data_IF_038321216226
#
_entry.id   IF_038321216226
#
_cell.length_a   1.000
_cell.length_b   1.000
_cell.length_c   1.000
_cell.angle_alpha   90.00
_cell.angle_beta   90.00
_cell.angle_gamma   90.00
#
_symmetry.space_group_name_H-M   'P 1'
#
loop_
_entity.id
_entity.type
_entity.pdbx_description
1 polymer ?
#
# COMPACT_ATOMS: atom_id res chain seq x y z
N UNK A 1 -21.46 -12.68 2.35
CA UNK A 1 -20.69 -12.80 2.55
C UNK A 1 -19.14 -13.02 1.89
N UNK A 2 -18.80 -11.89 1.26
CA UNK A 2 -17.85 -11.86 0.48
C UNK A 2 -16.11 -11.78 0.69
N UNK A 3 -15.27 -12.44 -0.18
CA UNK A 3 -13.98 -11.90 0.09
C UNK A 3 -13.36 -11.04 0.01
N UNK A 4 -12.89 -10.09 0.69
CA UNK A 4 -12.36 -8.69 0.02
C UNK A 4 -11.03 -8.51 0.80
N UNK A 5 -9.99 -8.34 -0.64
CA UNK A 5 -8.87 -8.40 -0.54
C UNK A 5 -8.05 -7.28 -0.47
N UNK A 6 -7.35 -6.63 0.25
CA UNK A 6 -6.60 -5.52 0.70
C UNK A 6 -4.82 -5.77 0.53
N UNK A 7 -4.22 -5.38 -0.15
CA UNK A 7 -2.88 -5.88 -0.74
C UNK A 7 -2.13 -4.23 -0.89
N UNK A 8 -1.17 -4.72 0.14
CA UNK A 8 -0.28 -3.59 0.03
C UNK A 8 1.01 -3.58 -1.17
N UNK A 9 1.62 -2.13 -1.89
CA UNK A 9 2.43 -2.31 -3.04
C UNK A 9 3.80 -2.57 -2.69
N UNK A 10 4.61 -1.54 -1.61
CA UNK A 10 5.44 -1.09 -1.66
C UNK A 10 6.62 -2.58 -0.87
N UNK A 11 7.09 -2.98 -1.33
CA UNK A 11 8.05 -4.67 -0.78
C UNK A 11 6.97 -5.71 -0.31
N UNK A 12 5.93 -5.26 -1.54
CA UNK A 12 4.62 -6.96 -1.20
C UNK A 12 4.59 -6.57 -2.50
N UNK A 13 3.89 -6.09 -3.48
CA UNK A 13 3.82 -6.59 -4.72
C UNK A 13 5.34 -6.12 -5.81
N UNK A 14 5.62 -4.82 -5.35
CA UNK A 14 7.11 -4.87 -5.71
C UNK A 14 8.39 -5.87 -4.93
N UNK A 15 8.95 -6.08 -5.37
CA UNK A 15 10.45 -6.96 -4.30
C UNK A 15 11.12 -5.87 -3.71
N UNK A 16 11.14 -4.58 -3.76
CA UNK A 16 11.43 -3.46 -2.86
C UNK A 16 10.83 -2.45 -2.16
N UNK A 17 10.73 -1.36 -1.51
CA UNK A 17 10.29 -0.15 -1.25
C UNK A 17 10.42 0.92 -2.79
N UNK A 18 9.91 1.12 -3.23
CA UNK A 18 10.12 1.56 -4.41
C UNK A 18 9.98 3.38 -3.68
N UNK A 19 8.77 3.67 -3.10
CA UNK A 19 8.90 5.27 -2.85
C UNK A 19 9.95 5.55 -1.95
N UNK A 20 10.69 4.64 -1.15
CA UNK A 20 11.93 5.14 -0.73
C UNK A 20 12.92 5.13 -1.90
N UNK A 21 12.75 4.16 -2.60
CA UNK A 21 14.07 4.40 -3.88
C UNK A 21 13.67 5.43 -4.32
N UNK A 22 12.87 5.65 -4.95
CA UNK A 22 12.81 6.64 -6.02
C UNK A 22 13.17 8.25 -5.47
N UNK A 23 12.32 8.40 -3.86
CA UNK A 23 12.81 9.96 -3.32
C UNK A 23 14.18 9.74 -3.25
N UNK A 24 14.59 8.73 -2.74
CA UNK A 24 16.92 8.79 -2.80
C UNK A 24 17.29 8.94 -3.83
N UNK A 25 16.79 8.48 -4.89
CA UNK A 25 17.12 8.90 -6.42
C UNK A 25 17.03 10.03 -6.95
N UNK A 26 16.03 10.65 -6.75
CA UNK A 26 15.78 12.41 -7.34
C UNK A 26 15.73 12.67 -6.29
N UNK A 27 15.24 12.66 -4.94
CA UNK A 27 15.51 14.06 -3.71
C UNK A 27 16.58 14.03 -2.90
N UNK A 28 17.71 12.74 -3.00
CA UNK A 28 18.85 13.00 -2.65
C UNK A 28 18.66 12.66 -1.30
N UNK A 29 20.26 12.60 -0.36
CA UNK A 29 20.25 12.20 1.12
C UNK A 29 19.29 13.07 2.17
N UNK A 30 18.89 14.23 2.11
CA UNK A 30 17.80 14.79 2.54
C UNK A 30 16.49 13.95 2.92
N UNK A 31 16.04 12.86 1.73
CA UNK A 31 15.31 11.82 2.00
C UNK A 31 15.25 10.91 3.32
N UNK A 32 16.86 10.67 3.66
CA UNK A 32 17.32 9.39 4.28
C UNK A 32 17.17 9.98 5.94
N UNK A 33 16.99 11.18 5.71
CA UNK A 33 17.01 12.31 7.30
C UNK A 33 15.30 12.40 7.24
N UNK A 34 14.78 13.00 6.33
CA UNK A 34 13.18 12.53 6.98
C UNK A 34 12.77 11.54 7.16
N UNK A 35 12.86 10.33 6.28
CA UNK A 35 12.51 8.65 7.05
C UNK A 35 12.94 8.58 8.81
N UNK A 36 13.94 9.46 8.64
CA UNK A 36 14.52 8.98 10.07
C UNK A 36 13.99 9.63 11.44
N UNK A 37 13.16 10.97 11.04
CA UNK A 37 12.56 11.91 11.68
C UNK A 37 11.05 11.28 11.57
N UNK A 38 10.24 10.85 10.80
CA UNK A 38 9.39 10.34 10.41
C UNK A 38 9.48 8.84 11.51
N UNK A 39 10.33 7.97 11.52
CA UNK A 39 10.31 6.86 12.55
C UNK A 39 10.41 6.82 14.01
N UNK A 40 10.97 8.76 14.18
CA UNK A 40 11.26 9.06 15.21
C UNK A 40 10.05 9.52 15.58
N UNK A 41 8.92 9.51 14.86
CA UNK A 41 7.88 10.32 15.60
C UNK A 41 7.74 11.94 15.33
N UNK A 42 8.86 12.46 14.98
CA UNK A 42 8.80 14.11 14.60
C UNK A 42 8.32 14.59 13.84
N UNK A 43 7.73 14.03 12.64
CA UNK A 43 6.75 14.18 11.62
C UNK A 43 5.73 13.62 11.35
N UNK A 44 5.32 13.92 10.76
CA UNK A 44 3.58 12.97 10.28
C UNK A 44 4.33 12.58 9.36
N UNK A 45 3.75 11.25 8.74
CA UNK A 45 3.62 10.91 7.08
C UNK A 45 3.37 11.97 6.22
N UNK A 46 2.34 12.65 6.27
CA UNK A 46 1.91 14.12 5.34
C UNK A 46 2.95 14.62 5.21
N UNK A 47 3.57 14.99 6.43
CA UNK A 47 4.96 16.28 6.43
C UNK A 47 6.16 15.60 5.33
N UNK A 48 6.33 14.18 5.81
CA UNK A 48 7.29 13.91 5.20
C UNK A 48 7.48 13.24 3.55
N UNK A 49 6.20 12.87 3.01
CA UNK A 49 5.80 13.17 1.70
C UNK A 49 6.46 14.21 0.98
N UNK A 50 5.36 15.39 1.63
CA UNK A 50 5.68 17.13 0.86
C UNK A 50 7.12 17.45 1.02
N UNK A 51 7.60 17.07 1.83
CA UNK A 51 8.82 17.66 2.12
C UNK A 51 10.24 16.73 1.11
N UNK A 52 9.56 15.22 0.94
CA UNK A 52 10.19 14.78 0.21
C UNK A 52 10.39 14.62 -1.71
N UNK A 53 8.71 15.05 -1.67
CA UNK A 53 8.34 16.27 -3.02
C UNK A 53 8.84 17.46 -3.18
N UNK A 54 8.98 18.06 -2.46
CA UNK A 54 9.87 19.53 -2.33
C UNK A 54 10.98 19.39 -2.87
N UNK A 55 11.92 17.91 -2.25
CA UNK A 55 13.31 17.87 -2.55
C UNK A 55 13.59 17.45 -4.03
N UNK A 56 12.49 16.61 -4.81
CA UNK A 56 12.64 16.64 -6.27
C UNK A 56 13.24 17.50 -6.95
N UNK A 57 12.63 19.04 -6.42
CA UNK A 57 13.08 19.82 -7.60
C UNK A 57 11.79 20.32 -8.89
N UNK A 58 12.75 20.06 -9.66
CA UNK A 58 12.12 19.83 -10.87
C UNK A 58 12.39 18.21 -11.63
N UNK A 59 11.68 17.46 -11.63
CA UNK A 59 11.70 16.02 -12.05
C UNK A 59 11.91 15.38 -13.70
N UNK A 60 12.87 15.59 -14.06
CA UNK A 60 12.91 14.83 -15.63
C UNK A 60 12.04 12.97 -15.71
N UNK A 61 11.07 13.78 -16.40
CA UNK A 61 9.66 12.62 -16.46
C UNK A 61 10.30 11.25 -17.42
N UNK A 62 11.05 11.22 -18.01
CA UNK A 62 11.95 10.34 -19.19
C UNK A 62 12.78 9.72 -18.26
N UNK A 63 13.47 10.21 -17.20
CA UNK A 63 14.51 9.28 -15.91
C UNK A 63 14.00 8.47 -14.78
N UNK A 64 12.87 9.46 -14.53
CA UNK A 64 11.53 8.94 -13.19
C UNK A 64 11.14 7.31 -14.17
N UNK A 65 10.41 7.53 -15.30
CA UNK A 65 9.77 6.32 -15.90
C UNK A 65 10.72 5.15 -16.23
N UNK A 66 12.36 5.68 -16.54
CA UNK A 66 13.28 4.72 -16.99
C UNK A 66 13.78 4.47 -15.62
N UNK A 67 13.74 4.66 -14.15
CA UNK A 67 14.30 4.38 -12.77
C UNK A 67 12.92 3.61 -12.62
N UNK A 68 11.68 3.63 -12.79
CA UNK A 68 10.75 2.98 -12.61
C UNK A 68 10.12 1.59 -13.09
N UNK A 69 10.57 1.53 -14.53
CA UNK A 69 10.42 0.95 -15.61
C UNK A 69 11.77 -0.81 -14.76
N UNK A 70 12.88 -0.29 -14.13
CA UNK A 70 13.72 -1.23 -13.70
C UNK A 70 13.08 -2.18 -12.77
N UNK A 71 12.04 -1.41 -11.53
CA UNK A 71 11.62 -1.98 -10.19
C UNK A 71 10.99 -3.32 -10.79
N UNK A 72 11.23 -4.15 -10.12
CA UNK A 72 11.05 -5.56 -9.84
C UNK A 72 9.53 -6.21 -9.18
N UNK A 73 8.30 -6.63 -10.05
CA UNK A 73 7.34 -7.21 -9.13
C UNK A 73 7.52 -8.56 -8.81
N UNK A 74 6.98 -8.79 -7.90
CA UNK A 74 6.39 -10.80 -7.50
C UNK A 74 5.89 -11.19 -8.48
N UNK A 75 7.13 -12.14 -9.55
CA UNK A 75 6.43 -12.98 -10.53
C UNK A 75 5.10 -13.75 -10.61
N UNK A 76 4.80 -13.82 -9.59
CA UNK A 76 3.73 -14.10 -9.26
C UNK A 76 2.41 -13.64 -8.92
N UNK A 77 2.76 -12.27 -8.84
CA UNK A 77 1.47 -11.39 -8.67
C UNK A 77 0.38 -11.65 -9.72
N UNK A 78 0.30 -11.36 -11.06
CA UNK A 78 -0.17 -11.74 -12.15
C UNK A 78 -1.14 -13.14 -11.78
N UNK A 79 -0.53 -13.93 -11.66
CA UNK A 79 -1.30 -15.31 -10.99
C UNK A 79 -2.39 -15.43 -10.05
N UNK A 80 -1.91 -14.02 -8.85
CA UNK A 80 -2.58 -13.75 -8.03
C UNK A 80 -4.15 -13.03 -8.50
N UNK A 81 -3.85 -12.07 -9.43
CA UNK A 81 -4.84 -11.06 -10.01
C UNK A 81 -5.94 -12.23 -10.56
N UNK A 82 -5.02 -13.00 -11.64
CA UNK A 82 -6.04 -14.56 -12.55
C UNK A 82 -6.56 -14.94 -11.42
N UNK A 83 -6.22 -15.28 -10.30
CA UNK A 83 -6.86 -16.35 -9.33
C UNK A 83 -8.29 -15.38 -8.95
N UNK A 84 -7.60 -14.28 -8.68
CA UNK A 84 -9.53 -13.14 -7.94
C UNK A 84 -10.28 -13.14 -9.25
N UNK A 85 -9.82 -12.45 -10.54
CA UNK A 85 -10.31 -12.74 -11.49
C UNK A 85 -11.77 -13.93 -11.89
N UNK A 86 -10.88 -15.36 -11.42
CA UNK A 86 -11.51 -16.51 -12.17
C UNK A 86 -12.46 -16.58 -10.97
N UNK A 87 -12.60 -16.41 -10.02
CA UNK A 87 -13.31 -16.96 -8.54
C UNK A 87 -14.37 -15.38 -8.21
N UNK A 88 -14.05 -14.35 -9.00
CA UNK A 88 -15.03 -12.96 -8.41
C UNK A 88 -14.74 -12.32 -7.03
N UNK A 89 -13.49 -12.46 -7.12
CA UNK A 89 -13.08 -11.97 -5.64
C UNK A 89 -12.54 -10.80 -6.13
N UNK A 90 -13.08 -9.31 -5.10
CA UNK A 90 -13.02 -8.38 -5.10
C UNK A 90 -11.32 -8.25 -4.26
N UNK A 91 -10.16 -7.72 -5.34
CA UNK A 91 -9.20 -7.11 -4.19
C UNK A 91 -8.99 -5.80 -4.82
N UNK A 92 -8.34 -5.02 -3.90
CA UNK A 92 -7.56 -3.23 -4.42
C UNK A 92 -6.46 -3.34 -3.31
N UNK A 93 -5.52 -2.43 -4.71
CA UNK A 93 -4.05 -2.32 -3.48
C UNK A 93 -4.47 -1.38 -3.12
N UNK A 94 -3.61 -1.17 -1.98
CA UNK A 94 -3.75 -0.06 -0.83
C UNK A 94 -2.61 0.58 -0.10
N UNK A 95 -1.82 1.83 -0.97
CA UNK A 95 -0.69 1.88 -1.10
C UNK A 95 -0.24 3.31 -0.15
N UNK A 96 0.48 3.27 1.07
CA UNK A 96 0.76 4.81 1.34
C UNK A 96 1.85 5.02 0.32
N UNK A 97 2.36 5.23 -0.71
CA UNK A 97 3.45 5.78 -1.57
C UNK A 97 2.44 6.28 -2.63
N UNK A 98 2.69 6.71 -3.97
CA UNK A 98 2.29 7.25 -4.87
C UNK A 98 1.70 6.61 -6.18
N UNK A 99 0.48 7.28 -6.45
CA UNK A 99 -0.57 6.79 -7.72
C UNK A 99 0.83 6.70 -9.06
N UNK A 100 1.67 7.45 -9.03
CA UNK A 100 2.54 7.82 -10.23
C UNK A 100 3.01 6.17 -10.45
N UNK A 101 4.27 6.18 -9.67
CA UNK A 101 4.74 4.81 -9.82
C UNK A 101 4.18 4.05 -9.78
N UNK A 102 2.90 2.95 -9.04
CA UNK A 102 2.05 2.47 -8.99
C UNK A 102 1.69 2.07 -10.68
N UNK A 103 1.16 3.17 -11.46
CA UNK A 103 0.26 3.55 -12.97
C UNK A 103 1.72 3.02 -13.70
N UNK A 104 2.90 3.50 -13.63
CA UNK A 104 3.94 3.59 -14.76
C UNK A 104 4.19 1.78 -14.10
N UNK A 105 4.52 1.28 -12.92
CA UNK A 105 5.19 0.04 -12.83
C UNK A 105 4.02 -1.16 -13.26
N UNK A 106 2.79 -0.88 -13.08
CA UNK A 106 1.74 -2.05 -13.41
C UNK A 106 1.34 -1.63 -15.35
N UNK A 107 1.48 -0.37 -15.02
CA UNK A 107 1.48 -0.54 -17.47
C UNK A 107 2.83 -1.01 -17.80
N UNK A 108 3.94 -0.67 -17.20
CA UNK A 108 5.51 -1.22 -18.11
C UNK A 108 5.20 -3.01 -17.39
N UNK A 109 4.49 -3.28 -16.39
CA UNK A 109 4.67 -5.02 -16.20
C UNK A 109 2.91 -5.66 -17.29
N UNK A 110 2.08 -4.71 -17.77
CA UNK A 110 1.11 -5.69 -18.45
C UNK A 110 0.35 -5.73 -17.04
N UNK A 111 -0.11 -4.88 -16.15
CA UNK A 111 -0.91 -5.32 -15.40
C UNK A 111 -2.16 -4.36 -15.79
N UNK A 112 -3.22 -4.92 -15.88
CA UNK A 112 -4.63 -3.94 -16.24
C UNK A 112 -5.89 -4.74 -15.06
N UNK A 113 -6.50 -3.31 -15.12
CA UNK A 113 -7.95 -3.74 -14.27
C UNK A 113 -7.54 -3.88 -12.85
N UNK A 114 -6.45 -3.11 -12.25
CA UNK A 114 -6.38 -3.61 -10.84
C UNK A 114 -6.61 -1.81 -10.48
N UNK A 115 -7.47 -1.79 -9.28
CA UNK A 115 -7.95 -1.24 -8.49
C UNK A 115 -6.96 -0.59 -7.39
N UNK A 116 -6.59 0.21 -6.92
CA UNK A 116 -6.09 0.90 -6.35
C UNK A 116 -6.24 2.50 -5.73
N UNK A 117 -5.60 2.52 -4.54
CA UNK A 117 -5.75 3.81 -3.42
C UNK A 117 -3.93 4.03 -2.86
N UNK A 118 -4.09 5.55 -3.53
CA UNK A 118 -2.61 5.78 -3.32
C UNK A 118 -2.46 7.14 -2.92
N UNK A 119 -1.29 8.01 -2.92
CA UNK A 119 -1.65 8.98 -2.45
C UNK A 119 -1.27 9.60 -4.04
N UNK A 120 -1.26 10.86 -4.19
CA UNK A 120 -1.88 11.38 -5.44
C UNK A 120 -0.94 12.33 -5.78
N UNK A 121 -0.03 12.07 -6.79
CA UNK A 121 1.43 12.60 -7.50
C UNK A 121 1.33 13.45 -8.50
N UNK A 122 1.25 14.51 -8.84
CA UNK A 122 1.01 15.33 -10.01
C UNK A 122 1.86 16.22 -10.39
N UNK A 123 2.72 15.91 -11.98
CA UNK A 123 3.83 16.39 -12.33
C UNK A 123 2.44 17.98 -13.47
N UNK A 124 3.31 18.79 -12.98
CA UNK A 124 2.96 20.18 -13.23
C UNK A 124 3.98 21.07 -14.41
N UNK A 125 3.45 21.20 -15.81
CA UNK A 125 4.68 21.40 -16.64
C UNK A 125 4.72 23.13 -16.05
N UNK A 126 6.06 23.99 -15.93
CA UNK A 126 6.55 24.84 -15.55
C UNK A 126 5.92 25.65 -16.24
N UNK A 127 5.14 27.04 -15.96
CA UNK A 127 5.14 28.36 -16.91
C UNK A 127 6.49 28.45 -17.57
N UNK A 128 7.65 28.42 -17.14
CA UNK A 128 8.99 28.69 -17.78
C UNK A 128 8.93 27.79 -18.94
N UNK A 129 9.22 28.26 -20.42
CA UNK A 129 8.99 27.27 -21.49
C UNK A 129 11.05 26.92 -21.74
N UNK A 130 11.99 27.79 -20.80
CA UNK A 130 13.95 27.32 -20.74
C UNK A 130 13.42 26.41 -19.17
N UNK A 131 12.75 25.90 -18.82
CA UNK A 131 12.63 24.86 -17.45
C UNK A 131 12.91 23.55 -18.02
N UNK A 132 13.58 22.75 -18.11
CA UNK A 132 13.68 21.17 -18.50
C UNK A 132 13.32 20.57 -17.26
N UNK A 133 11.83 20.20 -16.95
CA UNK A 133 11.30 19.38 -16.35
C UNK A 133 9.64 19.69 -15.47
N UNK A 134 8.77 19.09 -14.78
CA UNK A 134 7.96 19.20 -13.99
C UNK A 134 8.29 19.79 -12.88
N UNK A 135 7.76 20.44 -11.71
CA UNK A 135 7.43 20.68 -10.80
C UNK A 135 6.33 19.57 -10.09
N UNK A 136 6.46 19.14 -9.74
CA UNK A 136 5.78 17.91 -8.85
C UNK A 136 4.84 18.26 -7.62
N UNK A 137 3.72 18.37 -7.28
CA UNK A 137 3.09 18.14 -6.29
C UNK A 137 2.22 17.09 -5.86
N UNK A 138 2.15 16.81 -4.71
CA UNK A 138 1.68 16.04 -3.81
C UNK A 138 0.15 16.07 -3.22
N UNK A 139 -0.89 15.69 -3.32
CA UNK A 139 -1.99 15.56 -2.50
C UNK A 139 -2.55 13.98 -1.68
N UNK A 140 -2.77 14.43 -0.86
CA UNK A 140 -3.78 13.28 0.13
C UNK A 140 -5.17 12.81 -0.08
N UNK A 141 -6.14 11.74 -0.93
CA UNK A 141 -7.30 11.66 -1.43
C UNK A 141 -8.01 10.96 -0.13
N UNK A 142 -7.09 10.33 0.58
CA UNK A 142 -7.30 9.36 1.41
C UNK A 142 -6.79 9.28 2.73
N UNK A 143 -6.71 10.61 3.46
CA UNK A 143 -5.93 10.58 4.80
C UNK A 143 -7.16 10.37 5.34
N UNK A 144 -6.56 10.15 6.56
CA UNK A 144 -7.36 11.08 8.00
C UNK A 144 -7.07 11.64 8.60
N UNK A 145 -7.99 12.70 9.40
CA UNK A 145 -7.56 13.94 9.44
C UNK A 145 -6.61 13.98 11.14
N UNK A 146 -7.42 12.84 11.71
CA UNK A 146 -6.73 12.79 12.82
C UNK A 146 -5.20 11.74 13.32
N UNK A 147 -5.15 10.64 12.38
CA UNK A 147 -3.86 10.08 11.83
C UNK A 147 -2.65 10.58 11.08
N UNK A 148 -1.98 10.45 11.94
CA UNK A 148 -0.23 10.75 11.30
C UNK A 148 0.44 10.17 11.14
N UNK A 149 0.41 8.54 11.30
CA UNK A 149 1.06 7.51 10.61
C UNK A 149 1.56 7.49 9.40
N UNK A 150 0.40 7.67 9.03
CA UNK A 150 -0.14 7.62 6.85
C UNK A 150 -0.69 8.69 6.44
N UNK A 151 -0.16 8.48 5.27
CA UNK A 151 -0.63 10.12 4.67
C UNK A 151 -1.97 9.18 3.93
N UNK A 152 -1.81 7.97 3.34
CA UNK A 152 -3.61 7.13 2.52
C UNK A 152 -3.45 6.28 3.35
N UNK A 153 -4.60 6.40 4.47
CA UNK A 153 -5.37 5.68 5.34
C UNK A 153 -5.56 4.19 5.06
N UNK A 154 -5.08 3.05 5.00
CA UNK A 154 -5.47 1.68 4.57
C UNK A 154 -6.53 1.33 5.17
N UNK A 155 -6.81 1.84 6.70
CA UNK A 155 -7.78 1.18 7.36
C UNK A 155 -8.88 1.52 6.44
N UNK A 156 -9.18 2.92 6.69
CA UNK A 156 -10.55 3.65 6.05
C UNK A 156 -10.92 2.82 4.93
N UNK A 157 -9.78 2.97 3.79
CA UNK A 157 -10.13 2.28 2.77
C UNK A 157 -11.06 0.75 2.85
N UNK A 158 -10.52 0.01 3.51
CA UNK A 158 -10.48 -1.40 3.78
C UNK A 158 -12.18 -1.35 4.30
N UNK A 159 -12.41 -0.07 5.76
CA UNK A 159 -13.81 -0.23 6.16
C UNK A 159 -14.69 0.48 5.29
N UNK A 160 -14.36 1.13 4.37
CA UNK A 160 -15.31 1.79 3.71
C UNK A 160 -15.63 0.79 2.00
N UNK A 161 -14.71 0.07 1.45
CA UNK A 161 -14.73 -0.98 0.48
C UNK A 161 -15.44 -2.46 1.24
N UNK A 162 -15.90 -2.62 2.36
CA UNK A 162 -15.90 -3.90 2.54
C UNK A 162 -17.53 -3.75 3.44
N UNK A 163 -18.38 -4.45 3.70
CA UNK A 163 -19.44 -4.60 4.69
C UNK A 163 -19.07 -5.52 6.11
N UNK A 164 -20.13 -5.28 6.58
CA UNK A 164 -19.93 -6.37 8.17
C UNK A 164 -20.10 -7.71 7.78
N UNK A 165 -20.43 -7.94 6.50
CA UNK A 165 -20.93 -9.36 6.30
C UNK A 165 -19.65 -10.09 5.77
N UNK A 166 -18.36 -9.19 5.21
CA UNK A 166 -17.67 -9.91 4.28
C UNK A 166 -16.45 -10.16 5.70
N UNK A 167 -15.77 -10.93 4.78
CA UNK A 167 -13.99 -11.37 5.32
C UNK A 167 -12.89 -10.58 4.72
N UNK A 168 -12.48 -9.53 5.42
CA UNK A 168 -11.68 -9.15 5.03
C UNK A 168 -10.25 -9.53 5.15
N UNK A 169 -9.63 -9.93 3.46
CA UNK A 169 -8.23 -10.30 3.91
C UNK A 169 -7.21 -8.99 3.66
N UNK A 170 -5.82 -9.31 4.22
CA UNK A 170 -4.53 -8.22 4.58
C UNK A 170 -3.59 -8.93 3.85
N UNK A 171 -3.05 -8.03 3.01
CA UNK A 171 -1.64 -8.82 2.33
C UNK A 171 -0.89 -7.81 2.96
N UNK A 172 0.42 -7.82 3.52
CA UNK A 172 1.34 -6.53 3.48
C UNK A 172 2.63 -7.17 4.14
N UNK A 173 4.17 -6.23 4.60
CA UNK A 173 4.90 -6.52 4.65
C UNK A 173 5.35 -5.94 5.57
N UNK A 174 5.25 -4.68 5.84
CA UNK A 174 5.87 -3.30 6.34
C UNK A 174 5.22 -2.63 7.86
N UNK A 175 5.53 -1.50 8.22
CA UNK A 175 5.22 -0.62 9.09
C UNK A 175 4.00 0.28 8.72
N UNK A 176 3.45 0.70 7.48
CA UNK A 176 2.36 1.62 6.93
C UNK A 176 1.00 -0.13 7.32
N UNK A 177 1.46 -1.08 7.93
CA UNK A 177 0.47 -2.15 7.30
C UNK A 177 -0.06 -2.39 8.80
N UNK A 178 0.91 -2.12 9.32
CA UNK A 178 0.41 -2.44 11.07
C UNK A 178 -0.72 -2.07 11.56
N UNK A 179 -1.44 -0.85 11.07
CA UNK A 179 -3.01 -0.54 11.44
C UNK A 179 -3.68 -1.33 10.95
N UNK A 180 -3.95 -1.53 9.54
CA UNK A 180 -4.96 -2.18 8.51
C UNK A 180 -5.13 -3.89 9.18
N UNK A 181 -3.43 -4.30 9.45
CA UNK A 181 -3.80 -5.93 9.45
C UNK A 181 -4.25 -6.09 10.99
N UNK A 182 -4.72 -5.05 12.06
CA UNK A 182 -5.45 -5.27 12.77
C UNK A 182 -7.34 -5.30 13.01
N UNK A 183 -7.26 -4.86 11.95
CA UNK A 183 -8.85 -4.84 11.29
C UNK A 183 -9.31 -5.91 10.40
N UNK A 184 -8.31 -6.45 9.53
CA UNK A 184 -8.33 -7.73 8.75
C UNK A 184 -8.48 -8.90 9.41
N UNK A 185 -9.73 -10.10 9.35
CA UNK A 185 -10.02 -11.23 9.43
C UNK A 185 -8.72 -12.33 9.15
N UNK A 186 -8.44 -11.94 8.15
CA UNK A 186 -7.11 -13.25 8.22
C UNK A 186 -6.04 -11.86 7.46
N UNK A 187 -4.65 -12.37 7.86
CA UNK A 187 -3.34 -11.68 7.37
C UNK A 187 -2.40 -12.29 6.61
N UNK A 188 -1.89 -11.99 5.80
CA UNK A 188 -0.68 -12.22 5.25
C UNK A 188 0.76 -11.24 5.15
N UNK A 189 1.24 -11.93 6.19
CA UNK A 189 2.71 -10.97 6.92
C UNK A 189 3.75 -12.03 6.18
N UNK A 190 4.97 -10.83 6.30
CA UNK A 190 6.22 -11.02 5.87
C UNK A 190 7.03 -10.09 6.52
N UNK A 191 8.13 -10.21 6.71
CA UNK A 191 8.63 -9.03 7.17
C UNK A 191 8.85 -8.22 8.92
N UNK A 192 9.04 -6.80 8.50
CA UNK A 192 8.15 -5.96 9.36
C UNK A 192 7.10 -6.24 10.15
N UNK A 193 5.99 -6.50 9.48
CA UNK A 193 4.67 -7.11 9.50
C UNK A 193 4.53 -8.04 10.45
N UNK A 194 5.38 -9.39 9.97
CA UNK A 194 5.12 -10.31 10.86
C UNK A 194 5.65 -10.07 11.76
N UNK A 195 6.43 -9.54 12.05
CA UNK A 195 7.30 -9.33 13.80
C UNK A 195 6.11 -8.64 14.09
N UNK A 196 5.49 -7.57 14.02
CA UNK A 196 4.52 -7.08 14.35
C UNK A 196 3.34 -7.42 14.77
N UNK A 197 2.62 -8.79 14.11
CA UNK A 197 1.82 -9.69 14.44
C UNK A 197 2.16 -10.43 15.74
N UNK A 198 3.02 -10.96 15.91
CA UNK A 198 3.79 -11.49 16.61
C UNK A 198 3.59 -10.95 18.03
N UNK A 199 4.39 -9.86 18.18
CA UNK A 199 4.20 -8.82 19.04
C UNK A 199 2.64 -8.72 19.96
N UNK A 200 2.04 -8.15 18.64
CA UNK A 200 0.30 -8.20 19.22
C UNK A 200 -0.49 -9.21 19.06
N UNK A 201 0.21 -10.37 19.33
CA UNK A 201 -0.50 -11.56 19.15
C UNK A 201 -1.62 -11.83 18.09
N UNK A 202 -1.35 -11.17 16.94
CA UNK A 202 -2.36 -11.15 15.52
C UNK A 202 -1.97 -12.46 14.73
N UNK A 203 -3.26 -13.07 14.56
CA UNK A 203 -2.78 -14.47 14.22
C UNK A 203 -2.66 -13.82 12.49
N UNK A 204 -1.84 -14.90 11.91
CA UNK A 204 -1.29 -14.38 10.39
C UNK A 204 -0.78 -15.70 9.55
N UNK A 205 -0.40 -15.65 8.73
CA UNK A 205 -0.46 -16.85 7.46
C UNK A 205 1.12 -15.88 6.97
N UNK A 206 2.18 -16.82 7.27
CA UNK A 206 3.18 -16.35 6.11
C UNK A 206 3.71 -16.61 5.08
N UNK A 207 3.73 -15.64 3.96
CA UNK A 207 3.64 -15.97 2.86
C UNK A 207 5.52 -15.35 2.45
N UNK A 208 5.71 -15.73 1.31
CA UNK A 208 7.12 -15.34 0.26
C UNK A 208 7.02 -14.53 -0.79
N UNK A 209 5.55 -15.00 -1.37
CA UNK A 209 5.41 -14.65 -2.73
C UNK A 209 3.69 -14.59 -2.99
N UNK A 210 3.39 -14.45 -4.52
CA UNK A 210 1.72 -14.17 -3.90
C UNK A 210 1.15 -16.10 -4.21
N UNK A 211 1.58 -16.85 -5.06
CA UNK A 211 1.85 -18.26 -5.06
C UNK A 211 1.45 -19.20 -3.99
N UNK A 212 1.80 -18.38 -2.63
CA UNK A 212 1.63 -18.73 -1.02
C UNK A 212 0.55 -18.46 -0.60
N UNK A 213 0.49 -16.78 -1.28
CA UNK A 213 -0.82 -16.52 -0.79
C UNK A 213 -2.06 -16.87 -1.72
N UNK A 214 -2.30 -17.49 -3.13
CA UNK A 214 -3.13 -18.28 -3.63
C UNK A 214 -3.43 -19.57 -3.18
N UNK A 215 -2.11 -20.16 -2.71
CA UNK A 215 -2.30 -21.98 -1.94
C UNK A 215 -3.35 -21.80 -1.10
N UNK A 216 -2.77 -20.90 -0.07
CA UNK A 216 -3.66 -20.43 1.35
C UNK A 216 -5.19 -19.96 1.01
N UNK A 217 -5.25 -19.54 0.28
CA UNK A 217 -7.11 -18.56 -0.08
C UNK A 217 -7.53 -19.73 -0.56
N UNK A 218 -7.03 -20.52 -1.61
CA UNK A 218 -7.88 -21.53 -2.30
C UNK A 218 -8.05 -22.82 -1.14
N UNK A 219 -6.97 -23.12 -0.46
CA UNK A 219 -7.29 -23.99 0.81
C UNK A 219 -7.98 -24.06 1.77
N UNK A 220 -8.11 -22.34 1.99
CA UNK A 220 -9.42 -21.70 3.22
C UNK A 220 -11.01 -21.83 2.47
N UNK A 221 -11.09 -21.09 1.34
CA UNK A 221 -12.31 -20.92 0.55
C UNK A 221 -12.74 -22.56 0.08
N UNK A 222 -11.65 -23.63 -0.40
CA UNK A 222 -12.15 -25.21 -0.92
C UNK A 222 -13.11 -25.62 0.66
N UNK A 223 -12.29 -25.72 1.80
CA UNK A 223 -12.46 -26.16 3.15
C UNK A 223 -13.82 -25.66 3.82
N UNK A 224 -13.89 -24.32 3.20
CA UNK A 224 -15.12 -23.71 3.72
C UNK A 224 -14.63 -22.83 5.34
N UNK A 225 -13.27 -22.64 5.61
CA UNK A 225 -12.50 -22.12 6.35
C UNK A 225 -12.66 -21.11 6.92
N UNK A 226 -13.13 -20.25 6.17
CA UNK A 226 -13.15 -18.88 6.17
C UNK A 226 -13.40 -18.13 7.26
N UNK A 227 -13.31 -17.26 8.05
CA UNK A 227 -13.68 -17.08 9.38
C UNK A 227 -13.40 -15.62 9.85
N UNK A 228 -14.29 -14.91 10.56
CA UNK A 228 -14.23 -13.53 11.32
C UNK A 228 -13.36 -13.80 12.24
N UNK A 229 -12.02 -12.88 12.53
CA UNK A 229 -11.11 -13.05 13.21
C UNK A 229 -11.97 -11.93 14.85
N UNK A 230 -12.42 -12.51 15.65
CA UNK A 230 -13.01 -11.97 16.86
C UNK A 230 -12.27 -10.18 17.52
N UNK A 231 -11.10 -10.08 17.82
CA UNK A 231 -10.55 -8.91 17.50
C UNK A 231 -10.76 -7.57 16.67
N UNK A 232 -10.59 -7.93 15.32
CA UNK A 232 -10.73 -7.00 14.07
C UNK A 232 -12.45 -6.59 14.08
N UNK A 233 -13.16 -8.18 14.22
CA UNK A 233 -14.38 -7.45 14.10
C UNK A 233 -14.62 -6.64 15.28
N UNK A 234 -14.45 -6.73 16.67
CA UNK A 234 -14.64 -5.31 17.66
C UNK A 234 -13.85 -4.52 17.55
N UNK A 235 -12.64 -4.51 16.58
CA UNK A 235 -11.96 -3.19 16.45
C UNK A 235 -12.86 -2.19 15.18
N UNK A 236 -13.06 -3.59 13.94
CA UNK A 236 -14.20 -1.89 13.30
C UNK A 236 -15.40 -1.72 13.79
N UNK A 237 -16.38 -2.35 14.89
CA UNK A 237 -17.20 -1.72 15.34
C UNK A 237 -17.14 -0.38 16.13
N UNK A 238 -16.03 -0.47 17.06
CA UNK A 238 -15.23 0.24 17.34
C UNK A 238 -14.68 2.24 16.65
N UNK A 239 -14.29 1.58 15.71
CA UNK A 239 -14.05 2.68 14.61
C UNK A 239 -15.30 3.17 14.03
N UNK A 240 -16.38 2.72 13.73
CA UNK A 240 -17.45 3.61 13.63
C UNK A 240 -18.06 4.11 14.63
N UNK A 241 -17.86 3.72 15.91
CA UNK A 241 -18.35 4.38 16.66
C UNK A 241 -18.05 5.86 17.89
N UNK A 242 -16.72 5.92 16.80
CA UNK A 242 -15.84 7.03 17.82
C UNK A 242 -16.10 8.12 16.74
N UNK A 243 -16.67 7.90 15.22
CA UNK A 243 -17.45 8.92 14.48
C UNK A 243 -18.52 9.52 14.65
N UNK A 244 -19.48 9.12 15.92
CA UNK A 244 -20.01 10.08 16.63
C UNK A 244 -20.21 10.97 17.97
#
# INVERSE_FOLDING_TARGET
MALKIFVDFDGTITKHDVGNAFFKRFGGDLCVELIAEYKAEKISAKELFRRETESLGQLEVKEARAFLHQQQIDESFERFVEFCRLRDIEFHVVSDGLDFYIEEIFAHNGIEGVSFFANRFELINGENPNLVGTTPRISFPYDDAECTRCACCKRNIMLTKSSDDDIIVFVGEGYSDRCPAQYADIVFAKDGLQQFCQVKNISYLFYSSFDDVVARLNDLVSKKRLKKRREAEMKRREAFLCEF
#
